data_IF_036592778239
#
_entry.id   IF_036592778239
#
_cell.length_a   1.000
_cell.length_b   1.000
_cell.length_c   1.000
_cell.angle_alpha   90.00
_cell.angle_beta   90.00
_cell.angle_gamma   90.00
#
_symmetry.space_group_name_H-M   'P 1'
#
loop_
_entity.id
_entity.type
_entity.pdbx_description
1 polymer ?
#
# COMPACT_ATOMS: atom_id res chain seq x y z
N UNK A 1 16.81 3.98 5.98
CA UNK A 1 17.58 2.87 6.69
C UNK A 1 17.21 1.78 5.94
N UNK A 2 17.48 0.99 5.97
CA UNK A 2 17.35 -0.71 5.40
C UNK A 2 17.92 -1.66 5.93
N UNK A 3 16.65 -2.06 6.53
CA UNK A 3 16.84 -3.66 7.48
C UNK A 3 17.98 -2.96 8.61
N UNK A 4 19.25 -3.78 8.52
CA UNK A 4 20.19 -3.36 9.55
C UNK A 4 21.37 -2.55 8.78
N UNK A 5 20.92 -1.72 7.47
CA UNK A 5 22.01 -0.90 6.85
C UNK A 5 21.56 0.38 6.69
N UNK A 6 22.83 1.25 7.01
CA UNK A 6 22.41 2.52 6.39
C UNK A 6 22.65 2.59 4.98
N UNK A 7 21.59 3.13 4.10
CA UNK A 7 21.92 3.51 2.16
C UNK A 7 21.92 5.12 2.02
N UNK A 8 22.59 4.70 1.63
CA UNK A 8 23.16 6.45 0.96
C UNK A 8 21.93 6.64 0.22
N UNK A 9 21.67 7.66 0.29
CA UNK A 9 20.73 8.36 -0.32
C UNK A 9 20.62 9.23 -1.29
N UNK A 10 22.01 10.21 -0.91
CA UNK A 10 22.39 11.66 -1.73
C UNK A 10 23.32 11.65 -1.50
N UNK A 11 24.28 12.19 -1.94
CA UNK A 11 25.90 12.79 -1.92
C UNK A 11 26.07 14.16 -2.81
N UNK A 12 26.70 14.96 -2.50
CA UNK A 12 27.42 15.91 -2.67
C UNK A 12 28.00 15.69 -4.02
N UNK A 13 28.15 16.18 -4.88
CA UNK A 13 29.52 15.92 -6.05
C UNK A 13 30.99 15.66 -5.64
N UNK A 14 31.35 16.50 -4.87
CA UNK A 14 32.67 16.54 -4.03
C UNK A 14 32.97 15.45 -2.87
N UNK A 15 32.12 13.94 -3.44
CA UNK A 15 32.55 13.07 -2.40
C UNK A 15 32.50 12.28 -3.73
N UNK A 16 33.06 11.35 -3.62
CA UNK A 16 33.31 9.88 -4.45
C UNK A 16 32.13 8.70 -4.18
N UNK A 17 30.92 8.44 -5.16
CA UNK A 17 29.71 7.96 -5.01
C UNK A 17 30.15 6.75 -5.60
N UNK A 18 29.83 5.68 -5.54
CA UNK A 18 29.69 4.42 -5.99
C UNK A 18 28.43 3.89 -6.47
N UNK A 19 27.39 4.33 -5.94
CA UNK A 19 25.54 4.19 -6.74
C UNK A 19 25.11 3.64 -5.38
N UNK A 20 26.06 2.82 -4.76
CA UNK A 20 25.43 1.46 -3.74
C UNK A 20 26.07 1.22 -2.47
N UNK A 21 26.72 2.71 -1.81
CA UNK A 21 27.41 2.02 -0.65
C UNK A 21 26.44 1.56 0.42
N UNK A 22 26.24 0.89 1.33
CA UNK A 22 25.37 0.46 2.35
C UNK A 22 26.12 0.25 3.63
N UNK A 23 25.82 0.97 4.47
CA UNK A 23 26.89 0.96 5.69
C UNK A 23 26.13 0.48 6.94
N UNK A 24 26.49 -0.91 8.06
CA UNK A 24 25.77 -1.28 9.12
C UNK A 24 25.46 -0.46 10.19
N UNK A 25 24.32 -0.29 10.13
CA UNK A 25 24.04 0.50 11.38
C UNK A 25 24.68 0.42 12.79
N UNK A 26 24.78 -0.39 12.77
CA UNK A 26 25.71 -0.77 14.37
C UNK A 26 27.05 -0.78 14.37
N UNK A 27 28.15 -0.10 12.74
CA UNK A 27 29.60 0.27 12.92
C UNK A 27 29.66 1.69 12.61
N UNK A 28 31.08 1.91 12.50
CA UNK A 28 31.21 2.97 12.28
C UNK A 28 30.79 4.53 12.68
N UNK A 29 31.11 5.50 12.24
CA UNK A 29 30.82 7.07 12.59
C UNK A 29 29.12 6.61 12.05
N UNK A 30 28.47 6.69 11.55
CA UNK A 30 27.46 6.57 11.07
C UNK A 30 26.25 6.13 11.89
N UNK A 31 26.62 4.71 11.95
CA UNK A 31 26.10 4.04 13.09
C UNK A 31 26.25 4.22 14.34
N UNK A 32 27.02 5.01 15.00
CA UNK A 32 27.05 5.23 16.05
C UNK A 32 26.40 6.46 16.30
N UNK A 33 26.25 7.78 15.42
CA UNK A 33 25.29 9.10 15.33
C UNK A 33 24.43 8.74 15.79
N UNK A 34 23.62 7.33 15.01
CA UNK A 34 22.23 7.00 14.83
C UNK A 34 21.67 6.45 16.31
N UNK A 35 22.70 5.38 16.60
CA UNK A 35 22.57 5.11 18.26
C UNK A 35 22.57 5.77 19.27
N UNK A 36 23.15 6.53 19.45
CA UNK A 36 23.52 7.63 20.33
C UNK A 36 22.76 8.79 19.94
N UNK A 37 22.05 9.20 19.19
CA UNK A 37 20.99 9.78 19.16
C UNK A 37 21.38 11.55 19.27
N UNK A 38 23.08 11.65 18.71
CA UNK A 38 23.53 12.90 19.38
C UNK A 38 24.69 13.33 18.18
N UNK A 39 24.54 14.26 17.92
CA UNK A 39 25.47 14.98 16.64
C UNK A 39 26.56 14.92 17.68
N UNK A 40 27.80 14.06 16.38
CA UNK A 40 29.32 14.00 16.71
C UNK A 40 30.33 14.89 15.61
N UNK A 41 31.02 16.06 16.14
CA UNK A 41 32.36 16.66 15.44
C UNK A 41 33.30 16.08 15.97
N UNK A 42 34.19 15.97 14.79
CA UNK A 42 35.06 15.08 14.46
C UNK A 42 35.90 16.39 13.86
N UNK A 43 36.71 16.37 14.49
CA UNK A 43 38.00 17.56 14.32
C UNK A 43 39.08 16.99 13.59
N UNK A 44 39.59 15.82 14.31
CA UNK A 44 40.44 14.94 13.17
C UNK A 44 39.97 13.67 13.34
N UNK A 45 39.64 13.24 11.84
CA UNK A 45 39.09 11.61 11.83
C UNK A 45 40.50 10.79 11.38
N UNK A 46 41.12 10.92 11.09
CA UNK A 46 42.37 10.21 11.38
C UNK A 46 42.70 9.33 12.55
N UNK A 47 42.36 10.15 13.80
CA UNK A 47 42.68 9.75 15.38
C UNK A 47 41.29 9.03 15.58
N UNK A 48 40.43 8.95 14.87
CA UNK A 48 38.88 8.03 15.17
C UNK A 48 39.14 6.48 14.62
N UNK A 49 39.17 5.78 15.59
CA UNK A 49 39.14 4.37 15.02
C UNK A 49 37.90 3.72 14.49
N UNK A 50 37.15 4.44 14.45
CA UNK A 50 35.74 3.98 13.93
C UNK A 50 35.95 3.97 12.46
N UNK A 51 35.89 5.67 12.28
CA UNK A 51 36.45 5.98 11.02
C UNK A 51 37.23 5.38 9.39
N UNK A 52 36.50 5.33 8.41
CA UNK A 52 36.70 4.05 7.42
C UNK A 52 36.41 5.32 6.76
N UNK A 53 37.29 6.49 6.06
CA UNK A 53 36.86 7.32 5.04
C UNK A 53 37.09 6.47 3.61
N UNK A 54 36.10 7.18 2.97
CA UNK A 54 36.39 6.85 1.78
C UNK A 54 38.09 7.45 1.25
N UNK A 55 38.20 8.42 1.09
CA UNK A 55 39.86 9.40 0.81
C UNK A 55 40.31 9.69 2.14
N UNK A 56 41.86 9.25 1.97
CA UNK A 56 42.99 9.85 2.64
C UNK A 56 43.10 11.21 3.52
N UNK A 57 42.60 12.11 2.20
CA UNK A 57 42.54 13.36 1.99
C UNK A 57 41.61 14.22 3.42
N UNK A 58 40.64 13.16 3.39
CA UNK A 58 39.34 13.69 4.64
C UNK A 58 40.23 13.94 6.00
N UNK A 59 40.05 14.93 6.38
CA UNK A 59 40.40 15.32 7.86
C UNK A 59 39.81 15.69 9.01
N UNK A 60 38.41 16.29 8.86
CA UNK A 60 37.34 16.55 9.73
C UNK A 60 36.10 15.97 8.96
N UNK A 61 35.31 15.61 10.18
CA UNK A 61 33.73 15.29 9.63
C UNK A 61 32.84 15.55 10.89
N UNK A 62 31.40 16.05 10.49
CA UNK A 62 30.40 16.03 11.20
C UNK A 62 29.43 14.99 10.70
N UNK A 63 28.60 14.42 11.94
CA UNK A 63 27.40 13.49 11.60
C UNK A 63 26.71 13.73 12.90
N UNK A 64 25.17 13.78 11.57
CA UNK A 64 24.53 14.44 12.74
C UNK A 64 22.82 13.67 12.34
N UNK A 65 21.89 13.15 13.32
CA UNK A 65 21.16 12.52 12.98
C UNK A 65 20.02 13.04 12.50
N UNK A 66 19.44 12.14 11.51
CA UNK A 66 18.02 12.69 11.68
C UNK A 66 16.90 12.16 11.84
N UNK A 67 16.56 12.60 13.18
CA UNK A 67 15.63 12.21 14.02
C UNK A 67 15.96 10.57 14.07
N UNK A 68 14.85 9.58 13.95
CA UNK A 68 15.19 8.11 13.73
C UNK A 68 15.42 7.16 12.22
N UNK A 69 15.44 8.40 11.26
CA UNK A 69 15.33 8.10 9.88
C UNK A 69 16.92 7.62 9.31
N UNK A 70 18.18 8.13 9.71
CA UNK A 70 19.28 7.74 9.55
C UNK A 70 19.82 9.09 9.82
N UNK A 71 21.04 9.43 9.23
CA UNK A 71 21.87 10.75 9.54
C UNK A 71 22.59 11.56 8.21
N UNK A 72 22.40 12.70 8.62
CA UNK A 72 23.33 13.58 7.77
C UNK A 72 24.70 13.22 7.97
N UNK A 73 25.73 13.66 6.99
CA UNK A 73 27.30 13.54 6.82
C UNK A 73 27.81 14.48 6.34
N UNK A 74 28.78 15.06 6.78
CA UNK A 74 29.38 16.61 6.24
C UNK A 74 31.10 16.09 6.93
N UNK A 75 31.91 16.25 5.63
CA UNK A 75 32.99 15.75 5.32
C UNK A 75 34.23 17.25 5.07
N UNK A 76 35.60 17.21 5.85
CA UNK A 76 36.31 18.19 5.13
C UNK A 76 37.58 17.62 4.77
N UNK A 77 38.75 18.44 4.12
CA UNK A 77 39.97 17.99 4.06
C UNK A 77 40.90 18.67 5.13
N UNK A 78 40.12 20.03 5.98
CA UNK A 78 40.90 20.48 6.52
C UNK A 78 40.65 19.99 8.07
N UNK A 79 41.48 20.28 8.76
CA UNK A 79 41.40 19.74 10.39
C UNK A 79 40.32 20.98 11.11
N UNK A 80 39.29 20.20 12.02
CA UNK A 80 39.00 21.30 13.18
C UNK A 80 37.93 22.65 11.66
N UNK A 81 37.41 21.85 10.39
CA UNK A 81 36.90 22.37 10.06
C UNK A 81 35.50 22.65 10.33
N UNK A 82 35.21 22.16 11.38
CA UNK A 82 33.21 22.73 11.71
C UNK A 82 33.15 23.54 13.31
N UNK A 83 32.90 24.29 12.95
CA UNK A 83 32.32 25.32 14.07
C UNK A 83 31.31 25.16 15.33
N UNK A 84 30.80 25.68 16.02
CA UNK A 84 29.55 25.59 16.63
C UNK A 84 28.56 26.19 15.86
N UNK A 85 28.81 27.34 15.08
CA UNK A 85 27.78 27.81 13.99
C UNK A 85 27.49 26.90 12.97
N UNK A 86 28.36 26.10 12.38
CA UNK A 86 28.17 24.97 11.30
C UNK A 86 27.24 23.80 11.95
N UNK A 87 27.63 23.56 12.97
CA UNK A 87 27.13 22.36 13.92
C UNK A 87 25.70 23.04 14.09
N UNK A 88 25.14 24.20 14.59
CA UNK A 88 24.10 24.66 15.15
C UNK A 88 23.10 24.44 13.59
N UNK A 89 23.45 25.32 12.54
CA UNK A 89 23.00 25.13 11.23
C UNK A 89 22.25 23.90 11.46
N UNK A 90 23.65 22.70 10.84
CA UNK A 90 23.36 21.45 10.39
C UNK A 90 22.17 20.94 11.24
N UNK A 91 21.83 20.80 12.50
CA UNK A 91 21.37 20.44 13.26
C UNK A 91 20.25 20.73 13.05
N UNK A 92 19.64 22.20 12.82
CA UNK A 92 18.72 22.99 12.58
C UNK A 92 18.21 22.05 11.19
N UNK A 93 18.67 22.64 10.07
CA UNK A 93 18.25 21.25 8.90
C UNK A 93 18.19 19.77 9.14
N UNK A 94 18.31 19.34 9.94
CA UNK A 94 18.52 17.66 10.23
C UNK A 94 17.16 17.68 10.45
N UNK A 95 16.93 18.80 11.89
CA UNK A 95 15.33 18.71 12.69
C UNK A 95 14.10 19.06 11.48
N UNK A 96 14.40 20.04 10.67
CA UNK A 96 13.66 20.22 9.67
C UNK A 96 13.39 18.78 8.73
N UNK A 97 14.27 18.18 7.97
CA UNK A 97 14.18 17.37 7.61
C UNK A 97 13.93 16.01 8.22
N UNK A 98 13.88 15.66 9.22
CA UNK A 98 13.48 14.69 10.35
C UNK A 98 11.48 15.05 9.92
N UNK A 99 11.13 16.46 10.66
CA UNK A 99 9.78 17.04 10.65
C UNK A 99 9.58 16.73 9.55
N UNK A 100 9.89 16.84 7.88
CA UNK A 100 9.41 16.50 6.94
C UNK A 100 9.26 15.35 6.32
N UNK A 101 10.10 14.57 7.16
CA UNK A 101 9.91 12.91 6.53
C UNK A 101 9.05 12.56 7.52
N UNK A 102 8.33 12.67 9.04
CA UNK A 102 7.51 12.57 10.08
C UNK A 102 6.25 12.94 9.42
N UNK A 103 6.06 14.15 9.24
CA UNK A 103 5.03 14.57 7.86
C UNK A 103 4.31 13.73 6.98
N UNK A 104 5.26 13.94 5.97
CA UNK A 104 4.82 12.64 5.00
C UNK A 104 4.14 11.48 5.07
N UNK A 105 5.11 10.98 6.35
CA UNK A 105 4.33 9.29 6.83
C UNK A 105 3.23 9.32 7.51
N UNK A 106 2.81 10.21 8.38
CA UNK A 106 2.00 10.65 9.15
C UNK A 106 0.87 10.96 8.20
N UNK A 107 1.09 11.46 7.36
CA UNK A 107 0.16 11.71 6.36
C UNK A 107 -0.66 10.56 5.57
N UNK A 108 0.24 9.34 4.65
CA UNK A 108 0.52 8.39 4.35
C UNK A 108 -0.80 7.14 5.18
N UNK A 109 0.22 7.02 6.59
CA UNK A 109 -0.34 6.36 7.69
C UNK A 109 -2.03 6.60 7.48
N UNK A 110 -2.26 7.49 7.50
CA UNK A 110 -3.48 8.75 7.66
C UNK A 110 -4.26 8.14 6.71
N UNK A 111 -3.71 8.36 5.72
CA UNK A 111 -4.27 8.21 4.26
C UNK A 111 -4.45 6.70 4.39
N UNK A 112 -3.71 5.62 4.52
CA UNK A 112 -4.03 4.17 4.68
C UNK A 112 -4.77 3.80 5.39
N UNK A 113 -5.01 4.39 6.82
CA UNK A 113 -6.26 3.80 7.83
C UNK A 113 -7.80 4.65 7.26
N UNK A 114 -7.18 5.57 6.71
CA UNK A 114 -9.08 6.50 5.89
C UNK A 114 -9.25 5.28 4.82
N UNK A 115 -8.34 4.97 3.85
CA UNK A 115 -8.50 4.24 2.61
C UNK A 115 -8.69 2.52 2.96
N UNK A 116 -8.34 2.15 3.70
CA UNK A 116 -8.11 0.59 3.36
C UNK A 116 -8.79 -0.01 4.92
N UNK A 117 -9.82 -1.01 4.88
CA UNK A 117 -10.31 -1.61 5.77
C UNK A 117 -9.24 -2.42 6.56
N UNK A 118 -9.28 -2.31 7.86
CA UNK A 118 -7.92 -2.76 8.79
C UNK A 118 -8.51 -4.23 8.95
N UNK A 119 -9.34 -4.99 8.66
CA UNK A 119 -9.11 -6.44 8.96
C UNK A 119 -8.75 -7.26 7.59
N UNK A 120 -9.67 -6.93 6.65
CA UNK A 120 -8.86 -7.40 5.22
C UNK A 120 -8.33 -7.15 4.53
N UNK A 121 -7.34 -5.33 4.29
CA UNK A 121 -6.71 -4.97 4.17
C UNK A 121 -7.10 -4.77 2.43
N UNK A 122 -8.37 -4.69 2.38
CA UNK A 122 -9.32 -4.03 1.40
C UNK A 122 -9.10 -2.89 1.29
N UNK A 123 -9.19 -2.27 0.56
CA UNK A 123 -9.73 -0.59 0.26
C UNK A 123 -11.31 -0.78 1.23
N UNK A 124 -11.40 0.37 2.10
CA UNK A 124 -12.72 0.61 2.28
C UNK A 124 -13.42 1.30 1.35
N UNK A 125 -14.75 1.47 1.79
CA UNK A 125 -15.57 2.46 1.23
C UNK A 125 -15.52 3.51 0.58
N UNK A 126 -14.79 4.61 1.73
CA UNK A 126 -14.11 5.73 0.93
C UNK A 126 -13.03 5.64 0.14
N UNK A 127 -12.93 4.91 -0.19
CA UNK A 127 -11.69 4.63 -1.15
C UNK A 127 -12.26 4.55 -2.45
N UNK A 128 -13.64 4.35 -2.92
CA UNK A 128 -13.87 3.86 -4.10
C UNK A 128 -14.23 4.83 -4.52
N UNK A 129 -14.82 6.02 -4.20
CA UNK A 129 -14.52 7.79 -5.23
C UNK A 129 -13.32 7.84 -5.96
N UNK A 130 -12.60 8.05 -5.07
CA UNK A 130 -10.90 8.74 -5.48
C UNK A 130 -10.53 7.42 -6.17
N UNK A 131 -10.52 5.82 -5.93
CA UNK A 131 -10.51 5.03 -6.74
C UNK A 131 -11.00 5.51 -8.44
N UNK A 132 -12.05 4.99 -8.30
CA UNK A 132 -13.17 5.13 -9.46
C UNK A 132 -13.19 6.20 -10.29
N UNK A 133 -13.04 7.91 -9.83
CA UNK A 133 -13.23 8.73 -10.76
C UNK A 133 -12.09 8.95 -11.60
N UNK A 134 -10.71 8.38 -11.55
CA UNK A 134 -9.89 8.53 -12.42
C UNK A 134 -10.12 7.22 -13.32
N UNK A 135 -10.83 5.98 -13.33
CA UNK A 135 -10.97 5.12 -14.05
C UNK A 135 -12.17 5.46 -14.63
N UNK A 136 -12.99 6.25 -14.55
CA UNK A 136 -14.14 6.97 -14.84
C UNK A 136 -13.65 7.74 -16.11
N UNK A 137 -12.81 8.44 -15.79
CA UNK A 137 -12.58 9.26 -16.65
C UNK A 137 -11.55 9.14 -17.94
N UNK A 138 -10.59 7.81 -17.72
CA UNK A 138 -9.38 7.24 -18.36
C UNK A 138 -10.71 6.53 -19.47
N UNK A 139 -11.96 5.69 -19.00
CA UNK A 139 -12.96 5.25 -19.56
C UNK A 139 -13.33 6.27 -20.73
N UNK A 140 -14.17 7.06 -20.34
CA UNK A 140 -14.28 8.05 -20.92
C UNK A 140 -13.76 8.94 -22.30
N UNK A 141 -12.36 9.25 -22.20
CA UNK A 141 -11.32 9.78 -22.72
C UNK A 141 -10.90 9.10 -23.77
N UNK A 142 -10.70 7.57 -23.21
CA UNK A 142 -9.95 6.72 -24.22
C UNK A 142 -10.68 5.57 -24.68
N UNK A 143 -11.84 5.53 -24.61
CA UNK A 143 -12.34 4.38 -24.71
C UNK A 143 -12.47 2.95 -24.72
N UNK A 144 -11.43 2.94 -22.92
CA UNK A 144 -11.66 1.67 -22.79
C UNK A 144 -12.96 1.32 -22.04
N UNK A 145 -12.84 -0.34 -21.96
CA UNK A 145 -13.64 -0.73 -20.95
C UNK A 145 -13.42 -1.01 -19.52
N UNK A 146 -14.60 -0.71 -18.68
CA UNK A 146 -14.32 -0.70 -17.40
C UNK A 146 -15.99 -1.30 -16.85
N UNK A 147 -15.48 -2.29 -16.10
CA UNK A 147 -16.35 -3.44 -15.18
C UNK A 147 -15.88 -3.42 -13.91
N UNK A 148 -17.15 -3.60 -13.28
CA UNK A 148 -17.55 -3.51 -11.31
C UNK A 148 -18.19 -5.24 -11.14
N UNK A 149 -17.92 -5.85 -10.20
CA UNK A 149 -18.46 -6.87 -9.82
C UNK A 149 -18.60 -6.41 -7.92
N UNK A 150 -20.19 -6.50 -7.74
CA UNK A 150 -20.30 -6.70 -6.49
C UNK A 150 -20.11 -8.46 -6.21
N UNK A 151 -20.16 -8.50 -4.83
CA UNK A 151 -19.94 -9.70 -4.12
C UNK A 151 -20.22 -10.09 -2.75
N UNK A 152 -20.96 -11.14 -2.44
CA UNK A 152 -21.44 -11.25 -1.30
C UNK A 152 -21.08 -12.35 -0.84
N UNK A 153 -20.80 -12.53 0.24
CA UNK A 153 -20.78 -14.10 1.25
C UNK A 153 -22.24 -14.87 1.53
N UNK A 154 -22.55 -15.78 0.86
CA UNK A 154 -24.00 -16.06 0.89
C UNK A 154 -23.90 -16.75 2.54
N UNK A 155 -25.11 -16.50 3.37
CA UNK A 155 -25.05 -16.75 4.51
C UNK A 155 -24.06 -16.34 5.81
N UNK A 156 -23.36 -15.15 5.64
CA UNK A 156 -22.26 -14.96 6.14
C UNK A 156 -22.82 -14.72 7.98
N UNK A 157 -24.31 -14.51 7.76
CA UNK A 157 -24.65 -14.57 10.02
C UNK A 157 -24.76 -15.78 10.32
N UNK A 158 -25.11 -17.02 9.08
CA UNK A 158 -24.96 -18.05 9.74
C UNK A 158 -23.37 -19.30 10.19
N UNK A 159 -22.40 -18.14 9.77
CA UNK A 159 -21.40 -18.59 9.61
C UNK A 159 -20.92 -17.94 11.36
N UNK A 160 -21.21 -16.82 11.49
CA UNK A 160 -20.71 -16.15 12.42
C UNK A 160 -22.06 -16.68 13.60
N UNK A 161 -22.94 -17.07 13.49
CA UNK A 161 -23.80 -17.71 14.26
C UNK A 161 -23.21 -19.10 15.19
N UNK A 162 -22.82 -19.59 14.02
CA UNK A 162 -22.15 -21.33 14.08
C UNK A 162 -20.78 -21.36 14.77
N UNK A 163 -20.32 -20.25 14.17
CA UNK A 163 -18.40 -20.60 14.72
C UNK A 163 -17.66 -19.25 15.40
N UNK A 164 -18.91 -18.30 15.64
CA UNK A 164 -18.51 -17.05 16.33
C UNK A 164 -17.46 -16.03 15.21
N UNK A 165 -17.51 -14.36 15.79
CA UNK A 165 -16.98 -13.64 14.66
C UNK A 165 -15.71 -13.78 14.71
N UNK A 166 -14.90 -14.44 15.65
CA UNK A 166 -13.44 -14.33 15.37
C UNK A 166 -13.19 -15.11 13.69
N UNK A 167 -14.46 -16.04 13.54
CA UNK A 167 -14.36 -17.28 12.90
C UNK A 167 -14.70 -16.41 11.36
N UNK A 168 -15.61 -15.95 11.51
CA UNK A 168 -16.65 -14.92 10.27
C UNK A 168 -15.13 -13.90 10.08
N UNK A 169 -14.41 -12.84 10.79
CA UNK A 169 -13.61 -12.32 10.41
C UNK A 169 -11.98 -12.84 9.90
N UNK A 170 -11.82 -14.10 10.05
CA UNK A 170 -11.17 -15.18 9.46
C UNK A 170 -11.53 -15.07 8.03
N UNK A 171 -12.77 -15.54 7.82
CA UNK A 171 -13.22 -15.94 6.70
C UNK A 171 -13.41 -14.21 5.65
N UNK A 172 -13.40 -13.04 5.92
CA UNK A 172 -13.49 -12.03 5.44
C UNK A 172 -11.89 -11.92 4.80
N UNK A 173 -10.98 -11.89 5.93
CA UNK A 173 -9.64 -11.66 5.62
C UNK A 173 -9.26 -12.69 4.11
N UNK A 174 -9.61 -13.98 4.42
CA UNK A 174 -9.48 -15.13 3.51
C UNK A 174 -10.25 -14.91 2.11
N UNK A 175 -11.27 -14.22 1.98
CA UNK A 175 -12.03 -13.82 0.77
C UNK A 175 -10.97 -13.12 0.02
N UNK A 176 -11.13 -12.06 0.32
CA UNK A 176 -10.06 -11.32 0.37
C UNK A 176 -8.27 -11.52 -0.04
N UNK A 177 -7.92 -12.22 0.29
CA UNK A 177 -6.84 -12.72 -0.31
C UNK A 177 -7.46 -14.20 -1.47
N UNK A 178 -7.91 -14.53 -1.39
CA UNK A 178 -8.44 -15.91 -2.15
C UNK A 178 -8.79 -15.02 -3.43
N UNK A 179 -9.61 -13.85 -3.74
CA UNK A 179 -9.98 -13.04 -5.25
C UNK A 179 -8.07 -12.18 -5.08
N UNK A 180 -7.91 -11.99 -4.55
CA UNK A 180 -6.61 -11.06 -5.18
C UNK A 180 -5.37 -11.88 -5.39
N UNK A 181 -5.42 -13.36 -5.60
CA UNK A 181 -5.04 -14.24 -6.38
C UNK A 181 -5.38 -14.65 -7.88
N UNK A 182 -6.21 -14.08 -8.12
CA UNK A 182 -6.93 -14.25 -9.02
C UNK A 182 -6.91 -12.97 -9.75
N UNK A 183 -7.29 -11.54 -9.50
CA UNK A 183 -7.32 -10.55 -10.05
C UNK A 183 -6.09 -9.82 -10.22
N UNK A 184 -6.06 -9.09 -10.37
CA UNK A 184 -4.42 -8.20 -11.43
C UNK A 184 -4.26 -7.39 -10.24
N UNK A 185 -3.49 -6.47 -10.22
CA UNK A 185 -2.38 -5.89 -9.67
C UNK A 185 -3.21 -4.21 -10.14
N UNK A 186 -3.87 -4.03 -11.34
CA UNK A 186 -4.46 -2.97 -11.38
C UNK A 186 -5.81 -2.89 -11.05
N UNK A 187 -6.55 -4.33 -10.62
CA UNK A 187 -7.86 -4.37 -10.09
C UNK A 187 -7.97 -4.22 -8.84
N UNK A 188 -9.15 -3.77 -8.24
CA UNK A 188 -8.89 -2.97 -6.97
C UNK A 188 -10.36 -3.73 -6.23
N UNK A 189 -10.11 -4.70 -4.73
CA UNK A 189 -11.03 -4.93 -3.97
C UNK A 189 -11.23 -3.83 -2.88
N UNK A 190 -12.49 -3.89 -2.79
CA UNK A 190 -13.05 -2.68 -2.22
C UNK A 190 -14.23 -3.40 -1.26
N UNK A 191 -13.83 -3.31 0.24
CA UNK A 191 -14.70 -3.88 1.28
C UNK A 191 -16.11 -2.56 1.47
N UNK A 192 -17.34 -3.13 0.84
CA UNK A 192 -18.48 -1.83 0.36
C UNK A 192 -19.61 -1.78 1.89
N UNK A 193 -19.32 -3.35 2.58
CA UNK A 193 -20.33 -3.56 3.53
C UNK A 193 -19.42 -4.58 4.73
N UNK A 194 -20.44 -4.87 5.64
CA UNK A 194 -19.93 -6.37 6.48
C UNK A 194 -19.39 -7.56 5.53
N UNK A 195 -20.04 -8.21 4.80
CA UNK A 195 -19.56 -9.21 4.35
C UNK A 195 -19.92 -9.06 2.64
N UNK A 196 -19.94 -7.49 2.46
CA UNK A 196 -19.85 -7.28 1.09
C UNK A 196 -19.23 -6.31 0.01
N UNK A 197 -18.55 -6.93 -1.09
CA UNK A 197 -17.14 -7.11 -1.31
C UNK A 197 -17.42 -5.68 -2.97
N UNK A 198 -16.54 -4.45 -3.85
CA UNK A 198 -16.55 -4.14 -4.81
C UNK A 198 -15.78 -4.65 -5.32
N UNK A 199 -15.46 -5.04 -6.55
CA UNK A 199 -14.49 -5.23 -7.50
C UNK A 199 -14.41 -4.56 -8.73
N UNK A 200 -13.31 -3.58 -8.81
CA UNK A 200 -13.59 -2.69 -9.91
C UNK A 200 -12.38 -3.44 -10.76
N UNK A 201 -12.83 -3.00 -12.21
CA UNK A 201 -11.76 -3.98 -12.90
C UNK A 201 -11.54 -2.62 -14.09
N UNK A 202 -10.51 -2.14 -13.93
CA UNK A 202 -10.16 -1.16 -15.40
C UNK A 202 -9.61 -2.11 -16.54
N UNK A 203 -10.31 -1.30 -17.41
CA UNK A 203 -9.57 -2.30 -18.87
C UNK A 203 -10.00 -3.35 -19.30
N UNK A 204 -10.88 -3.70 -18.55
CA UNK A 204 -11.85 -5.01 -18.97
C UNK A 204 -13.59 -4.86 -19.17
N UNK A 205 -13.59 -5.62 -19.93
CA UNK A 205 -15.24 -5.76 -20.70
C UNK A 205 -15.69 -6.47 -20.09
N UNK A 206 -17.13 -6.65 -20.15
CA UNK A 206 -18.28 -7.39 -19.36
C UNK A 206 -18.09 -9.03 -19.27
N UNK A 207 -17.54 -9.67 -20.42
CA UNK A 207 -17.03 -10.94 -20.98
C UNK A 207 -16.04 -11.32 -20.08
N UNK A 208 -14.94 -10.16 -19.84
CA UNK A 208 -13.65 -10.79 -19.57
C UNK A 208 -14.39 -10.39 -17.53
N UNK A 209 -14.79 -9.72 -16.82
CA UNK A 209 -15.06 -9.62 -16.08
C UNK A 209 -16.07 -11.06 -15.53
N UNK A 210 -17.12 -11.37 -16.19
CA UNK A 210 -17.87 -12.73 -16.44
C UNK A 210 -17.15 -13.89 -16.15
N UNK A 211 -16.03 -14.21 -17.21
CA UNK A 211 -14.61 -15.21 -17.16
C UNK A 211 -14.06 -15.08 -15.68
N UNK A 212 -13.48 -13.74 -15.14
CA UNK A 212 -13.01 -13.45 -14.15
C UNK A 212 -13.74 -13.73 -12.71
N UNK A 213 -15.07 -13.60 -12.66
CA UNK A 213 -16.08 -14.17 -11.45
C UNK A 213 -15.94 -15.47 -11.59
N UNK A 214 -16.19 -16.11 -12.63
CA UNK A 214 -16.31 -17.69 -12.74
C UNK A 214 -15.35 -18.25 -11.99
N UNK A 215 -13.72 -17.87 -12.20
CA UNK A 215 -12.43 -18.22 -11.66
C UNK A 215 -12.18 -18.31 -9.91
N UNK A 216 -13.10 -17.04 -10.10
CA UNK A 216 -13.13 -16.52 -8.08
C UNK A 216 -14.06 -17.86 -8.04
N UNK A 217 -15.77 -18.16 -8.39
CA UNK A 217 -16.17 -19.20 -7.78
C UNK A 217 -15.85 -20.24 -7.60
N UNK A 218 -15.26 -20.87 -8.71
CA UNK A 218 -14.24 -22.12 -8.99
C UNK A 218 -13.18 -22.08 -7.96
N UNK A 219 -12.12 -21.26 -7.48
CA UNK A 219 -11.43 -21.04 -6.90
C UNK A 219 -11.79 -21.09 -5.25
N UNK A 220 -12.48 -20.84 -4.77
CA UNK A 220 -13.26 -20.38 -3.70
C UNK A 220 -14.22 -21.83 -3.47
N UNK A 221 -14.73 -22.67 -4.53
CA UNK A 221 -15.62 -23.94 -3.84
C UNK A 221 -14.55 -25.03 -3.59
N UNK A 222 -13.25 -24.52 -4.28
CA UNK A 222 -11.94 -25.98 -4.04
C UNK A 222 -11.48 -25.76 -2.78
N UNK A 223 -11.72 -24.74 -1.95
CA UNK A 223 -11.08 -24.38 -0.74
C UNK A 223 -12.12 -24.10 0.81
N UNK A 224 -11.94 -25.09 1.62
CA UNK A 224 -12.45 -24.86 3.14
C UNK A 224 -11.48 -23.79 3.89
N UNK A 225 -11.53 -23.43 4.70
CA UNK A 225 -10.83 -22.28 5.65
C UNK A 225 -10.99 -22.77 6.83
N UNK A 226 -9.70 -23.01 7.16
CA UNK A 226 -9.54 -24.37 8.31
C UNK A 226 -10.38 -25.78 8.13
N UNK A 227 -11.16 -26.08 7.31
CA UNK A 227 -11.49 -27.26 6.89
C UNK A 227 -12.80 -27.41 8.48
N UNK A 228 -13.48 -26.23 8.18
CA UNK A 228 -14.65 -25.86 8.64
C UNK A 228 -15.70 -25.65 7.96
N UNK A 229 -16.20 -24.52 6.90
CA UNK A 229 -17.19 -24.39 6.80
C UNK A 229 -16.52 -24.24 4.73
N UNK A 230 -17.59 -24.90 3.93
CA UNK A 230 -17.38 -24.39 2.77
C UNK A 230 -18.06 -23.05 2.69
N UNK A 231 -17.07 -22.23 1.98
CA UNK A 231 -17.63 -20.50 1.87
C UNK A 231 -18.04 -20.43 0.43
N UNK A 232 -19.17 -19.68 0.00
CA UNK A 232 -19.72 -19.57 -0.94
C UNK A 232 -20.05 -17.72 -1.42
N UNK A 233 -20.18 -17.82 -2.61
CA UNK A 233 -20.36 -16.25 -2.79
C UNK A 233 -21.46 -16.43 -4.03
N UNK A 234 -22.08 -14.83 -3.98
CA UNK A 234 -23.16 -14.32 -5.09
C UNK A 234 -22.36 -13.34 -5.89
N UNK A 235 -22.00 -13.41 -6.58
CA UNK A 235 -21.83 -11.73 -7.53
C UNK A 235 -22.31 -11.59 -8.43
N UNK A 236 -22.82 -9.90 -8.73
CA UNK A 236 -23.15 -9.55 -9.49
C UNK A 236 -22.66 -8.74 -9.72
N UNK A 237 -22.48 -8.56 -11.71
CA UNK A 237 -21.50 -7.73 -12.59
C UNK A 237 -22.51 -6.75 -13.68
N UNK A 238 -21.67 -5.91 -13.68
CA UNK A 238 -21.63 -4.80 -14.97
C UNK A 238 -20.47 -4.07 -15.28
N UNK A 239 -21.03 -3.09 -16.27
CA UNK A 239 -20.22 -2.72 -16.85
C UNK A 239 -20.31 -1.11 -16.99
N UNK A 240 -19.35 -0.27 -17.08
CA UNK A 240 -19.67 1.19 -17.84
C UNK A 240 -20.21 1.50 -19.37
N UNK A 241 -21.24 1.72 -19.17
CA UNK A 241 -22.06 2.43 -20.45
C UNK A 241 -21.94 3.50 -21.04
N UNK A 242 -20.82 4.00 -20.41
CA UNK A 242 -20.36 5.43 -21.30
C UNK A 242 -21.08 6.50 -20.82
N UNK A 243 -21.01 8.10 -21.78
CA UNK A 243 -21.60 9.39 -21.54
C UNK A 243 -22.47 9.25 -20.21
N UNK A 244 -22.10 9.85 -19.09
CA UNK A 244 -23.53 10.33 -18.05
C UNK A 244 -23.67 9.10 -17.19
N UNK A 245 -23.05 7.90 -17.07
CA UNK A 245 -22.75 6.69 -15.96
C UNK A 245 -22.12 7.32 -15.53
N UNK A 246 -22.15 6.52 -13.88
CA UNK A 246 -20.81 7.32 -12.86
C UNK A 246 -21.04 5.30 -12.51
N UNK A 247 -20.23 6.08 -10.80
CA UNK A 247 -19.83 4.38 -9.72
C UNK A 247 -21.71 4.40 -9.48
N UNK A 248 -21.71 4.81 -8.88
CA UNK A 248 -22.85 4.77 -7.96
C UNK A 248 -24.33 3.97 -8.94
N UNK A 249 -24.47 4.40 -10.29
CA UNK A 249 -25.44 3.63 -11.26
C UNK A 249 -24.76 2.02 -11.47
N UNK A 250 -23.67 2.46 -11.77
CA UNK A 250 -22.71 0.68 -11.89
C UNK A 250 -22.74 -0.26 -10.58
N UNK A 251 -22.62 0.60 -9.72
CA UNK A 251 -22.93 -0.08 -7.74
C UNK A 251 -24.43 -0.53 -8.25
N UNK A 252 -25.71 0.13 -8.13
CA UNK A 252 -26.59 -0.07 -7.96
C UNK A 252 -27.07 -1.43 -9.31
N UNK A 253 -26.98 -1.35 -10.26
CA UNK A 253 -26.67 -2.62 -12.08
C UNK A 253 -26.14 -3.90 -11.32
N UNK A 254 -24.83 -3.33 -10.38
CA UNK A 254 -24.08 -4.76 -9.87
C UNK A 254 -25.34 -5.32 -8.90
N UNK A 255 -25.59 -4.36 -7.56
CA UNK A 255 -26.23 -4.92 -6.90
C UNK A 255 -27.82 -5.60 -7.04
N UNK A 256 -28.37 -5.03 -8.31
CA UNK A 256 -29.86 -5.52 -8.95
C UNK A 256 -29.09 -6.92 -9.37
N UNK A 257 -28.14 -7.16 -10.32
CA UNK A 257 -27.93 -8.63 -10.64
C UNK A 257 -27.05 -9.54 -9.37
N UNK A 258 -26.78 -9.15 -8.00
CA UNK A 258 -26.33 -10.06 -6.90
C UNK A 258 -27.65 -10.50 -6.42
N UNK A 259 -28.35 -9.18 -6.48
CA UNK A 259 -29.93 -9.67 -5.37
C UNK A 259 -30.35 -10.72 -6.66
N UNK A 260 -30.30 -10.99 -7.77
CA UNK A 260 -30.69 -11.83 -9.04
C UNK A 260 -30.33 -13.42 -8.50
N UNK A 261 -28.91 -12.82 -8.30
CA UNK A 261 -28.11 -14.36 -8.24
C UNK A 261 -28.40 -15.22 -6.92
N UNK A 262 -28.46 -14.29 -6.19
CA UNK A 262 -29.20 -14.48 -4.59
C UNK A 262 -30.05 -15.17 -4.64
N UNK A 263 -31.16 -14.71 -5.08
CA UNK A 263 -32.83 -15.15 -5.27
C UNK A 263 -32.94 -16.51 -6.16
N UNK A 264 -31.67 -16.70 -7.15
CA UNK A 264 -31.69 -17.97 -7.69
C UNK A 264 -30.82 -18.95 -7.12
N UNK A 265 -30.49 -19.61 -6.19
CA UNK A 265 -30.45 -20.04 -5.48
C UNK A 265 -28.47 -19.97 -4.97
N UNK A 266 -28.24 -18.69 -5.09
CA UNK A 266 -26.62 -18.47 -4.25
C UNK A 266 -25.43 -19.40 -5.26
N UNK A 267 -24.30 -19.23 -4.94
CA UNK A 267 -23.14 -19.50 -5.26
C UNK A 267 -23.21 -19.42 -6.71
N UNK A 268 -23.23 -18.50 -6.99
CA UNK A 268 -23.32 -17.92 -8.76
C UNK A 268 -22.84 -16.53 -8.79
N UNK A 269 -22.88 -16.36 -10.51
CA UNK A 269 -23.07 -15.35 -10.52
C UNK A 269 -24.04 -14.94 -11.34
N UNK A 270 -23.80 -13.81 -11.92
CA UNK A 270 -25.45 -12.29 -13.06
C UNK A 270 -24.84 -11.63 -13.32
N UNK A 271 -25.68 -11.40 -14.46
CA UNK A 271 -24.54 -10.12 -15.31
C UNK A 271 -25.43 -9.19 -15.73
N UNK A 272 -25.59 -7.89 -15.54
CA UNK A 272 -27.20 -7.25 -15.36
C UNK A 272 -26.96 -6.85 -16.94
N UNK A 273 -28.30 -7.58 -17.11
CA UNK A 273 -28.60 -6.94 -18.65
C UNK A 273 -29.41 -5.73 -19.34
N UNK A 274 -29.32 -4.68 -19.53
CA UNK A 274 -30.41 -3.79 -19.91
C UNK A 274 -31.54 -4.42 -20.53
N UNK A 275 -32.24 -4.38 -20.23
CA UNK A 275 -34.02 -5.11 -20.72
C UNK A 275 -34.08 -4.45 -21.93
N UNK A 276 -33.79 -5.27 -23.39
CA UNK A 276 -34.20 -4.53 -24.36
C UNK A 276 -35.78 -4.66 -24.53
N UNK A 277 -35.88 -3.44 -24.23
CA UNK A 277 -37.37 -3.24 -24.75
C UNK A 277 -37.63 -3.08 -26.42
#
# INVERSE_FOLDING_TARGET
MEGDFLVVKRVTNSVPDKGDDCYNKHEGIAGRTLREGKTLVFPDISICVEAKPKSSDYRSALSIPIGNFGVLQTISTELDAFDSEDVELAEILAAHAAEAINGIRNRGEITRLTYNDPLTGALSRHGVEKFTSVEIEKSIRHSVPLSLMMLDIDDFKKINDSFGHVYGDSVLSWLVESVRMIIRSTDQVIRWGGDEFLIVLPEVTLEGAESMAERILDHLKKRTIEERAEITVSIGITSFLGDGDDIDRMINRADSALYEAKSKGKNRLRVFRESQS
#
